data_IF_400103931489
#
_entry.id   IF_400103931489
#
_cell.length_a   1.000
_cell.length_b   1.000
_cell.length_c   1.000
_cell.angle_alpha   90.00
_cell.angle_beta   90.00
_cell.angle_gamma   90.00
#
_symmetry.space_group_name_H-M   'P 1'
#
loop_
_entity.id
_entity.type
_entity.pdbx_description
1 polymer ?
#
# COMPACT_ATOMS: atom_id res chain seq x y z
N UNK A 1 -56.29 4.17 4.87
CA UNK A 1 -56.52 3.90 3.24
C UNK A 1 -54.91 3.20 3.00
N UNK A 2 -55.42 1.96 2.99
CA UNK A 2 -54.20 1.11 2.31
C UNK A 2 -54.11 0.68 1.56
N UNK A 3 -53.28 0.50 0.95
CA UNK A 3 -52.28 0.14 -0.51
C UNK A 3 -51.72 -1.19 -0.51
N UNK A 4 -52.39 -2.30 -0.93
CA UNK A 4 -51.74 -3.68 -1.13
C UNK A 4 -50.65 -3.20 -1.87
N UNK A 5 -50.05 -3.62 -2.65
CA UNK A 5 -48.86 -4.04 -4.29
C UNK A 5 -48.67 -5.20 -3.63
N UNK A 6 -49.31 -6.41 -4.70
CA UNK A 6 -49.07 -7.64 -5.07
C UNK A 6 -47.77 -7.64 -6.32
N UNK A 7 -46.54 -9.18 -6.14
CA UNK A 7 -45.88 -9.43 -7.13
C UNK A 7 -45.85 -9.54 -8.33
N UNK A 8 -45.76 -9.92 -9.19
CA UNK A 8 -45.75 -10.08 -10.59
C UNK A 8 -44.14 -10.99 -11.04
N UNK A 9 -44.76 -12.08 -11.28
CA UNK A 9 -44.17 -13.43 -11.83
C UNK A 9 -44.50 -13.29 -13.55
N UNK A 10 -43.50 -13.92 -13.83
CA UNK A 10 -43.71 -14.70 -15.30
C UNK A 10 -42.28 -14.67 -16.37
N UNK A 11 -41.70 -15.94 -16.23
CA UNK A 11 -41.51 -16.97 -17.06
C UNK A 11 -40.67 -16.91 -18.61
N UNK A 12 -39.70 -17.71 -18.89
CA UNK A 12 -39.45 -18.68 -19.87
C UNK A 12 -39.72 -17.82 -21.52
N UNK A 13 -38.48 -18.01 -22.32
CA UNK A 13 -38.37 -18.55 -23.45
C UNK A 13 -36.97 -19.03 -23.58
N UNK A 14 -36.95 -20.68 -23.88
CA UNK A 14 -36.26 -21.32 -24.36
C UNK A 14 -36.47 -21.50 -26.15
N UNK A 15 -34.96 -20.94 -27.04
CA UNK A 15 -35.83 -21.10 -28.70
C UNK A 15 -34.18 -21.90 -28.86
N UNK A 16 -34.84 -23.38 -29.55
CA UNK A 16 -33.45 -23.96 -30.03
C UNK A 16 -33.87 -23.40 -31.56
N UNK A 17 -32.55 -23.10 -32.60
CA UNK A 17 -31.97 -23.46 -33.91
C UNK A 17 -31.52 -24.45 -33.78
N UNK A 18 -32.36 -25.33 -34.84
CA UNK A 18 -31.98 -26.66 -35.59
C UNK A 18 -31.58 -25.73 -37.12
N UNK A 19 -30.27 -26.15 -37.68
CA UNK A 19 -30.47 -26.48 -38.83
C UNK A 19 -29.70 -27.37 -39.76
N UNK A 20 -30.14 -28.19 -40.37
CA UNK A 20 -29.40 -29.35 -41.25
C UNK A 20 -29.87 -29.02 -42.43
N UNK A 21 -28.61 -29.03 -42.91
CA UNK A 21 -28.45 -29.12 -44.84
C UNK A 21 -27.39 -29.71 -44.93
N UNK A 22 -27.65 -31.16 -45.23
CA UNK A 22 -26.72 -32.36 -45.65
C UNK A 22 -26.64 -32.44 -47.50
N UNK A 23 -25.16 -32.83 -47.85
CA UNK A 23 -25.26 -33.42 -49.49
C UNK A 23 -24.46 -32.58 -50.17
N UNK A 24 -23.15 -32.70 -50.47
CA UNK A 24 -22.15 -33.18 -52.01
C UNK A 24 -21.22 -33.48 -51.31
N UNK A 25 -21.07 -35.16 -52.02
CA UNK A 25 -20.13 -36.03 -51.85
C UNK A 25 -18.98 -35.42 -53.28
N UNK A 26 -17.86 -35.16 -53.23
CA UNK A 26 -17.08 -35.72 -54.40
C UNK A 26 -15.37 -35.45 -53.87
N UNK A 27 -15.11 -36.67 -53.86
CA UNK A 27 -13.33 -36.68 -54.42
C UNK A 27 -12.43 -35.94 -53.54
N UNK A 28 -11.56 -36.13 -52.61
CA UNK A 28 -10.31 -36.21 -52.16
C UNK A 28 -9.68 -37.22 -52.07
N UNK A 29 -8.33 -37.66 -52.09
CA UNK A 29 -7.65 -38.94 -52.55
C UNK A 29 -7.19 -38.66 -50.94
N UNK A 30 -6.88 -40.12 -50.54
CA UNK A 30 -6.26 -40.79 -49.51
C UNK A 30 -4.59 -40.28 -49.30
N UNK A 31 -4.15 -39.21 -49.04
CA UNK A 31 -2.47 -39.31 -48.52
C UNK A 31 -3.18 -39.80 -46.99
N UNK A 32 -2.65 -40.90 -46.75
CA UNK A 32 -2.01 -41.20 -45.39
C UNK A 32 -1.04 -40.63 -44.93
N UNK A 33 -0.85 -39.47 -43.96
CA UNK A 33 0.01 -38.85 -42.93
C UNK A 33 0.28 -39.62 -42.07
N UNK A 34 1.14 -40.26 -41.81
CA UNK A 34 2.08 -40.78 -40.55
C UNK A 34 1.03 -39.53 -39.26
N UNK A 35 1.08 -40.16 -37.99
CA UNK A 35 1.10 -39.28 -36.91
C UNK A 35 2.39 -38.94 -36.58
N UNK A 36 2.08 -37.47 -36.27
CA UNK A 36 2.81 -36.63 -35.90
C UNK A 36 3.56 -37.39 -34.39
N UNK A 37 4.67 -37.90 -34.31
CA UNK A 37 5.19 -38.59 -32.51
C UNK A 37 5.11 -37.34 -32.13
N UNK A 38 4.56 -37.03 -31.05
CA UNK A 38 4.85 -35.94 -30.05
C UNK A 38 5.76 -36.38 -29.19
N UNK A 39 7.24 -35.55 -29.49
CA UNK A 39 8.30 -36.13 -28.47
C UNK A 39 7.98 -35.03 -27.15
N UNK A 40 7.13 -35.15 -26.67
CA UNK A 40 8.22 -34.96 -25.29
C UNK A 40 9.34 -34.72 -24.63
N UNK A 41 10.06 -33.26 -25.00
CA UNK A 41 11.30 -32.95 -24.57
C UNK A 41 11.22 -32.38 -23.56
N UNK A 42 11.28 -33.20 -22.47
CA UNK A 42 11.07 -32.36 -20.99
C UNK A 42 12.63 -31.78 -20.85
N UNK A 43 13.07 -30.62 -20.68
CA UNK A 43 13.78 -30.03 -20.37
C UNK A 43 14.68 -30.81 -19.31
N UNK A 44 15.65 -31.12 -19.35
CA UNK A 44 16.47 -32.15 -18.37
C UNK A 44 17.38 -30.69 -17.42
N UNK A 45 16.03 -30.59 -16.08
CA UNK A 45 16.72 -29.74 -14.73
C UNK A 45 18.04 -30.64 -14.29
N UNK A 46 18.86 -30.15 -14.66
CA UNK A 46 20.17 -30.57 -13.67
C UNK A 46 19.55 -30.19 -11.90
N UNK A 47 19.24 -31.27 -11.46
CA UNK A 47 18.95 -31.50 -9.86
C UNK A 47 20.32 -31.14 -8.92
N UNK A 48 21.14 -30.64 -9.37
CA UNK A 48 22.53 -29.78 -8.64
C UNK A 48 22.07 -28.26 -8.10
N UNK A 49 21.28 -28.19 -7.81
CA UNK A 49 21.13 -26.37 -7.39
C UNK A 49 20.04 -26.97 -6.48
N UNK A 50 19.45 -27.38 -6.03
CA UNK A 50 18.32 -27.76 -4.94
C UNK A 50 18.84 -28.17 -3.44
N UNK A 51 20.46 -27.53 -3.43
CA UNK A 51 20.36 -27.90 -1.78
C UNK A 51 21.44 -26.50 -1.47
N UNK A 52 19.91 -25.72 -0.94
CA UNK A 52 19.90 -24.41 -0.23
C UNK A 52 18.49 -24.05 0.75
N UNK A 53 18.12 -25.05 0.82
CA UNK A 53 16.69 -24.93 1.45
C UNK A 53 17.35 -24.40 3.21
N UNK A 54 17.94 -23.21 3.41
CA UNK A 54 17.49 -22.58 4.04
C UNK A 54 16.18 -21.78 4.31
N UNK A 55 15.61 -22.10 5.47
CA UNK A 55 14.01 -21.57 5.95
C UNK A 55 15.02 -20.13 6.56
N UNK A 56 15.00 -19.27 5.27
CA UNK A 56 14.85 -17.62 5.39
C UNK A 56 13.41 -17.86 5.33
N UNK A 57 12.38 -17.17 6.34
CA UNK A 57 11.57 -16.60 6.66
C UNK A 57 11.91 -15.57 5.29
N UNK A 58 11.30 -15.28 4.51
CA UNK A 58 11.53 -14.56 3.35
C UNK A 58 10.05 -13.92 3.45
N UNK A 59 9.90 -13.11 4.76
CA UNK A 59 8.54 -12.18 4.73
C UNK A 59 8.44 -11.00 3.79
N UNK A 60 8.25 -11.19 2.58
CA UNK A 60 8.54 -10.21 1.58
C UNK A 60 7.79 -8.58 2.93
N UNK A 61 8.98 -7.41 2.47
CA UNK A 61 8.57 -6.13 3.12
C UNK A 61 7.19 -5.79 3.08
N UNK A 62 6.52 -4.97 3.41
CA UNK A 62 5.54 -4.36 3.63
C UNK A 62 5.17 -3.39 2.28
N UNK A 63 6.50 -3.45 1.52
CA UNK A 63 6.20 -2.57 0.27
C UNK A 63 6.02 -3.54 -0.72
N UNK A 64 7.33 -4.82 -0.69
CA UNK A 64 6.90 -5.68 -1.66
C UNK A 64 4.70 -6.23 -1.40
N UNK A 65 4.80 -6.61 -0.34
CA UNK A 65 3.46 -6.86 -0.05
C UNK A 65 2.36 -5.81 -1.30
N UNK A 66 2.43 -4.80 -0.85
CA UNK A 66 1.40 -3.57 -1.60
C UNK A 66 1.43 -3.77 -3.23
N UNK A 67 2.95 -4.09 -3.45
CA UNK A 67 3.28 -3.73 -4.67
C UNK A 67 2.41 -5.01 -5.65
N UNK A 68 2.70 -6.47 -5.01
CA UNK A 68 2.08 -7.62 -5.76
C UNK A 68 0.84 -8.03 -5.10
N UNK A 69 0.25 -7.45 -4.13
CA UNK A 69 -1.44 -7.89 -3.61
C UNK A 69 -2.31 -7.60 -4.78
N UNK A 70 -3.45 -8.03 -5.05
CA UNK A 70 -4.66 -7.46 -5.90
C UNK A 70 -5.38 -6.39 -5.33
N UNK A 71 -6.02 -5.43 -6.08
CA UNK A 71 -6.17 -4.50 -5.78
C UNK A 71 -7.48 -4.37 -4.08
N UNK A 72 -7.89 -5.44 -4.11
CA UNK A 72 -9.46 -5.64 -2.48
C UNK A 72 -8.26 -6.23 -1.94
N UNK A 73 -7.43 -6.73 -1.94
CA UNK A 73 -6.47 -7.30 -0.65
C UNK A 73 -5.36 -6.22 0.24
N UNK A 74 -5.40 -4.83 -1.47
CA UNK A 74 -4.48 -3.94 -1.33
C UNK A 74 -5.39 -3.10 -0.32
N UNK A 75 -6.53 -2.66 -0.84
CA UNK A 75 -7.25 -2.15 0.14
C UNK A 75 -7.71 -2.32 1.88
N UNK A 76 -7.37 -3.87 2.02
CA UNK A 76 -7.95 -3.83 3.18
C UNK A 76 -6.37 -4.14 3.91
N UNK A 77 -4.89 -4.41 3.22
CA UNK A 77 -3.75 -3.97 3.99
C UNK A 77 -4.02 -2.68 4.95
N UNK A 78 -4.11 -1.67 3.59
CA UNK A 78 -3.74 -0.15 4.20
C UNK A 78 -4.78 -0.03 4.70
N UNK A 79 -6.12 -0.37 4.95
CA UNK A 79 -7.12 -0.01 6.10
C UNK A 79 -6.66 -0.15 7.35
N UNK A 80 -6.38 -2.01 7.46
CA UNK A 80 -5.90 -2.47 8.47
C UNK A 80 -4.45 -2.33 9.18
N UNK A 81 -3.58 -1.41 8.20
CA UNK A 81 -2.12 -1.38 8.96
C UNK A 81 -1.84 -0.52 8.65
N UNK A 82 -2.46 0.34 8.14
CA UNK A 82 -2.22 2.14 7.75
C UNK A 82 -3.09 2.71 8.21
N UNK A 83 -2.90 2.94 9.89
CA UNK A 83 -4.56 4.20 10.11
C UNK A 83 -4.04 5.46 9.51
N UNK A 84 -2.53 5.58 10.25
CA UNK A 84 -2.51 6.94 10.11
C UNK A 84 -2.24 7.85 8.80
N UNK A 85 -2.13 9.08 8.32
CA UNK A 85 -2.20 9.78 7.52
C UNK A 85 -0.66 9.85 7.26
N UNK A 86 0.10 9.76 7.60
CA UNK A 86 1.90 9.50 7.58
C UNK A 86 2.51 8.45 6.95
N UNK A 87 1.67 7.18 7.60
CA UNK A 87 1.80 6.01 7.00
C UNK A 87 1.09 5.77 5.92
N UNK A 88 0.01 5.68 5.97
CA UNK A 88 -0.39 5.92 4.27
C UNK A 88 0.11 6.59 3.30
N UNK A 89 0.84 7.75 3.56
CA UNK A 89 1.73 9.01 2.59
C UNK A 89 3.02 8.07 2.27
N UNK A 90 3.59 7.45 3.47
CA UNK A 90 5.06 6.73 3.18
C UNK A 90 4.25 5.64 2.06
N UNK A 91 3.32 4.67 2.63
CA UNK A 91 3.05 3.71 1.52
C UNK A 91 2.70 4.33 0.41
N UNK A 92 2.01 5.04 -0.06
CA UNK A 92 2.32 5.69 -1.22
C UNK A 92 3.29 5.91 -2.09
N UNK A 93 4.67 6.91 -1.00
CA UNK A 93 5.41 7.01 -1.56
C UNK A 93 7.02 5.63 -1.75
N UNK A 94 6.39 4.41 -1.29
CA UNK A 94 7.33 3.31 -1.46
C UNK A 94 6.50 2.63 -2.93
N UNK A 95 5.09 2.86 -3.37
CA UNK A 95 5.02 2.78 -4.30
C UNK A 95 5.40 3.50 -5.64
N UNK A 96 5.07 4.84 -5.52
CA UNK A 96 5.71 5.54 -6.59
C UNK A 96 7.73 5.12 -6.68
N UNK A 97 8.04 5.20 -5.74
CA UNK A 97 9.28 4.28 -5.93
C UNK A 97 9.56 3.01 -6.68
N UNK A 98 8.76 1.92 -6.30
CA UNK A 98 8.68 0.88 -7.12
C UNK A 98 8.06 0.95 -8.63
N UNK A 99 7.05 2.47 -8.85
CA UNK A 99 6.65 2.93 -10.09
C UNK A 99 8.06 3.01 -10.60
N UNK A 100 8.96 3.99 -10.33
CA UNK A 100 10.02 4.70 -10.90
C UNK A 100 10.92 3.66 -10.82
N UNK A 101 11.18 2.50 -9.97
CA UNK A 101 12.47 1.55 -10.49
C UNK A 101 11.39 0.12 -12.11
N UNK A 102 10.24 0.66 -12.05
CA UNK A 102 9.94 0.27 -13.37
C UNK A 102 10.11 0.73 -14.57
N UNK A 103 9.59 1.86 -14.56
CA UNK A 103 10.41 3.16 -15.50
C UNK A 103 11.83 2.79 -15.82
N UNK A 104 12.72 3.21 -14.19
CA UNK A 104 14.50 2.63 -15.21
C UNK A 104 14.64 1.36 -15.65
N UNK A 105 13.80 0.58 -15.46
CA UNK A 105 13.77 -1.29 -15.78
C UNK A 105 13.51 -0.96 -17.19
N UNK A 106 13.01 -0.43 -17.71
CA UNK A 106 12.19 -0.21 -19.21
C UNK A 106 12.91 1.04 -19.79
N UNK A 107 13.47 2.01 -18.99
CA UNK A 107 14.62 2.67 -19.95
C UNK A 107 16.13 1.78 -20.20
N UNK A 108 16.63 0.68 -18.90
CA UNK A 108 17.72 -0.17 -19.39
C UNK A 108 17.41 -0.73 -20.79
N UNK A 109 15.65 -1.23 -21.11
CA UNK A 109 15.75 -2.49 -21.72
C UNK A 109 15.36 -1.82 -23.28
N UNK A 110 15.08 -0.33 -23.42
CA UNK A 110 15.25 0.51 -24.77
C UNK A 110 16.55 0.98 -24.89
N UNK A 111 17.45 1.24 -23.82
CA UNK A 111 18.95 0.91 -23.71
C UNK A 111 19.91 -0.18 -24.64
N UNK A 112 19.07 -1.04 -24.54
CA UNK A 112 19.48 -2.41 -24.84
C UNK A 112 20.57 -2.99 -23.89
N UNK A 113 20.76 -2.69 -22.46
CA UNK A 113 20.92 -2.88 -21.38
C UNK A 113 20.71 -4.03 -20.90
N UNK A 114 21.34 -5.49 -21.12
CA UNK A 114 20.84 -6.72 -20.05
C UNK A 114 20.44 -6.63 -18.78
N UNK A 115 19.26 -6.72 -18.27
CA UNK A 115 18.81 -6.66 -16.70
C UNK A 115 19.01 -8.40 -16.42
N UNK A 116 19.63 -7.87 -14.72
CA UNK A 116 19.64 -9.42 -14.23
C UNK A 116 18.50 -10.72 -14.04
N UNK A 117 19.09 -11.37 -13.69
CA UNK A 117 17.59 -13.04 -13.80
C UNK A 117 16.84 -12.16 -12.31
N UNK A 118 17.89 -11.22 -11.57
CA UNK A 118 16.50 -11.03 -10.32
C UNK A 118 15.30 -9.88 -10.56
N UNK A 119 16.19 -9.02 -11.35
CA UNK A 119 15.08 -7.65 -11.93
C UNK A 119 14.64 -7.99 -13.19
N UNK A 120 14.69 -8.69 -14.04
CA UNK A 120 13.97 -9.83 -14.98
C UNK A 120 12.60 -9.86 -14.16
N UNK A 121 12.75 -11.25 -13.04
CA UNK A 121 12.31 -11.98 -12.63
C UNK A 121 10.87 -11.00 -11.93
N UNK A 122 12.04 -9.63 -11.42
CA UNK A 122 10.53 -8.56 -10.62
C UNK A 122 9.93 -8.17 -11.68
N UNK A 123 10.40 -7.48 -12.94
CA UNK A 123 9.88 -6.93 -13.90
C UNK A 123 8.59 -7.78 -14.41
N UNK A 124 8.49 -8.93 -14.66
CA UNK A 124 7.81 -9.99 -15.44
C UNK A 124 6.81 -9.98 -14.17
N UNK A 125 6.69 -10.02 -12.92
CA UNK A 125 5.70 -10.25 -11.91
C UNK A 125 5.13 -9.00 -11.32
N UNK A 126 5.95 -7.82 -11.47
CA UNK A 126 4.77 -6.78 -11.60
C UNK A 126 3.87 -6.06 -12.32
N UNK A 127 2.78 -6.00 -11.94
CA UNK A 127 1.80 -5.21 -12.72
C UNK A 127 1.76 -3.65 -12.31
N UNK A 128 2.91 -3.10 -13.61
CA UNK A 128 2.89 -1.99 -13.57
C UNK A 128 1.68 -1.22 -13.76
N UNK A 129 -0.12 -1.58 -14.95
CA UNK A 129 -0.52 -0.87 -14.71
C UNK A 129 -1.82 -0.71 -13.36
N UNK A 130 -1.60 -2.03 -12.91
CA UNK A 130 -2.30 -2.01 -11.55
C UNK A 130 -1.92 -1.69 -10.42
N UNK A 131 -0.44 -1.00 -10.52
CA UNK A 131 0.20 -0.35 -9.12
C UNK A 131 0.22 0.98 -10.16
N UNK A 132 -0.11 1.76 -11.13
CA UNK A 132 -1.11 2.72 -11.48
C UNK A 132 -2.28 2.93 -10.99
N UNK A 133 -3.05 1.93 -10.53
CA UNK A 133 -4.50 2.25 -10.07
C UNK A 133 -4.21 2.26 -8.46
N UNK A 134 -3.26 1.58 -8.08
CA UNK A 134 -3.11 1.63 -7.03
C UNK A 134 -2.86 3.03 -6.35
N UNK A 135 -1.84 3.67 -6.67
CA UNK A 135 -1.42 4.74 -6.87
C UNK A 135 -2.42 5.96 -6.33
N UNK A 136 -3.17 6.39 -7.63
CA UNK A 136 -4.15 7.22 -7.97
C UNK A 136 -5.38 6.61 -6.70
N UNK A 137 -6.00 5.90 -6.39
CA UNK A 137 -6.78 5.13 -5.29
C UNK A 137 -6.43 5.79 -3.91
N UNK A 138 -4.44 5.53 -3.52
CA UNK A 138 -4.18 5.93 -2.52
C UNK A 138 -4.46 7.16 -2.35
N UNK A 139 -3.97 8.21 -3.22
CA UNK A 139 -3.65 9.54 -3.55
C UNK A 139 -5.35 10.11 -3.05
N UNK A 140 -6.29 9.52 -3.85
CA UNK A 140 -7.37 10.24 -3.13
C UNK A 140 -7.75 9.65 -2.24
N UNK A 141 -7.57 9.13 -1.84
CA UNK A 141 -8.25 8.48 -0.07
C UNK A 141 -7.20 9.43 0.88
N UNK A 142 -5.70 9.52 0.73
CA UNK A 142 -5.14 10.65 1.13
C UNK A 142 -5.95 12.06 1.21
N UNK A 143 -6.05 12.44 -0.13
CA UNK A 143 -6.79 13.94 -0.78
C UNK A 143 -8.55 13.79 0.78
N UNK A 144 -8.99 12.59 0.77
CA UNK A 144 -10.25 12.52 1.46
C UNK A 144 -10.20 12.80 2.65
N UNK A 145 -8.51 11.78 3.28
CA UNK A 145 -8.31 12.19 4.76
C UNK A 145 -7.70 13.49 5.08
N UNK A 146 -7.78 14.49 4.11
CA UNK A 146 -7.96 15.83 4.84
C UNK A 146 -8.56 16.42 4.39
N UNK A 147 -9.81 16.49 3.76
CA UNK A 147 -10.73 16.92 3.40
C UNK A 147 -11.89 16.38 5.11
N UNK A 148 -12.05 15.05 5.31
CA UNK A 148 -12.41 15.00 6.34
C UNK A 148 -11.60 15.13 7.75
N UNK A 149 -10.82 15.78 7.71
CA UNK A 149 -10.00 16.18 8.91
C UNK A 149 -9.52 14.60 9.90
N UNK A 150 -8.81 13.92 9.41
CA UNK A 150 -8.46 12.45 9.59
C UNK A 150 -6.97 12.82 9.96
N UNK A 151 -7.45 13.95 10.18
CA UNK A 151 -5.13 14.35 10.39
C UNK A 151 -4.67 14.31 12.04
N UNK A 152 -3.56 13.72 12.44
CA UNK A 152 -3.40 13.93 13.87
C UNK A 152 -2.65 15.27 13.89
N UNK A 153 -2.25 16.00 15.39
CA UNK A 153 -1.42 17.57 14.93
C UNK A 153 -0.52 17.53 14.38
N UNK A 154 0.71 17.04 14.78
CA UNK A 154 1.57 17.02 13.82
C UNK A 154 1.49 16.59 12.31
N UNK A 155 0.53 15.65 11.40
CA UNK A 155 0.51 15.37 10.56
C UNK A 155 -0.68 16.70 9.95
N UNK A 156 -1.18 17.46 10.67
CA UNK A 156 -1.51 18.59 10.04
C UNK A 156 -0.76 20.16 10.07
N UNK A 157 0.01 19.76 10.85
CA UNK A 157 1.23 20.50 10.50
C UNK A 157 2.04 20.32 9.60
N UNK A 158 2.38 19.26 9.28
CA UNK A 158 3.28 18.72 7.99
C UNK A 158 2.22 19.17 6.77
N UNK A 159 1.27 19.02 6.82
CA UNK A 159 0.23 19.39 5.54
C UNK A 159 -0.05 21.12 5.47
N UNK A 160 -0.18 21.68 6.30
CA UNK A 160 0.48 22.93 6.15
C UNK A 160 1.45 23.13 5.68
N UNK A 161 2.29 22.91 6.52
CA UNK A 161 3.83 23.51 5.47
C UNK A 161 3.88 22.72 4.61
N UNK A 162 3.37 21.61 3.63
CA UNK A 162 3.73 21.55 2.41
C UNK A 162 2.35 22.67 1.59
N UNK A 163 1.89 22.66 2.17
CA UNK A 163 0.59 23.85 1.31
C UNK A 163 1.32 25.25 1.11
N UNK A 164 1.98 25.71 2.41
CA UNK A 164 2.62 26.75 2.50
C UNK A 164 3.74 26.45 1.48
N UNK A 165 4.54 25.80 1.10
CA UNK A 165 5.54 25.95 0.02
C UNK A 165 4.89 25.90 -1.33
N UNK A 166 4.16 25.18 -1.44
CA UNK A 166 3.28 24.85 -2.57
C UNK A 166 2.74 26.71 -2.99
N UNK A 167 2.73 26.99 -1.86
CA UNK A 167 1.52 28.56 -2.11
C UNK A 167 2.98 29.35 -2.34
N UNK A 168 4.27 29.02 -1.39
CA UNK A 168 5.39 30.40 -2.41
C UNK A 168 5.79 29.37 -4.12
N UNK A 169 5.48 28.70 -4.08
CA UNK A 169 5.98 28.17 -5.38
C UNK A 169 4.87 28.66 -6.22
N UNK A 170 3.62 28.91 -6.26
CA UNK A 170 3.16 29.53 -7.18
C UNK A 170 2.56 30.80 -7.05
N UNK A 171 3.43 31.55 -5.90
CA UNK A 171 3.65 32.71 -5.62
C UNK A 171 4.69 33.00 -6.97
N UNK A 172 5.65 32.63 -6.73
CA UNK A 172 7.19 32.43 -7.94
C UNK A 172 6.52 32.68 -9.35
N UNK A 173 5.83 31.53 -9.64
CA UNK A 173 5.08 31.19 -11.21
C UNK A 173 4.53 32.15 -11.26
N UNK A 174 3.48 32.83 -10.52
CA UNK A 174 2.57 33.83 -10.84
C UNK A 174 3.40 35.30 -10.99
N UNK A 175 4.39 35.70 -10.23
CA UNK A 175 5.72 36.38 -10.36
C UNK A 175 6.37 36.45 -11.44
N UNK A 176 6.53 35.60 -12.16
CA UNK A 176 7.53 35.17 -13.49
C UNK A 176 6.63 35.18 -14.56
N UNK A 177 4.77 34.77 -14.79
CA UNK A 177 4.24 34.72 -15.33
C UNK A 177 3.43 36.32 -15.89
N UNK A 178 3.70 37.11 -14.98
CA UNK A 178 3.34 38.46 -14.87
C UNK A 178 4.57 39.64 -15.54
N UNK A 179 5.31 38.94 -15.52
CA UNK A 179 6.53 39.94 -15.79
C UNK A 179 6.55 39.07 -17.42
N UNK A 180 6.32 38.26 -17.93
CA UNK A 180 5.99 37.51 -19.10
C UNK A 180 5.22 37.73 -20.33
N UNK A 181 4.03 38.46 -19.27
CA UNK A 181 2.83 39.41 -19.73
C UNK A 181 1.86 37.89 -20.08
N UNK A 182 1.90 36.74 -19.36
CA UNK A 182 0.88 35.66 -20.20
C UNK A 182 -0.15 35.66 -19.41
N UNK A 183 -0.90 36.79 -19.55
CA UNK A 183 -2.26 36.58 -18.91
C UNK A 183 -3.45 36.04 -18.37
N UNK A 184 -3.43 34.70 -19.64
CA UNK A 184 -4.15 33.70 -18.88
C UNK A 184 -3.52 32.70 -18.01
N UNK A 185 -2.18 32.71 -17.96
CA UNK A 185 -1.74 31.97 -16.76
C UNK A 185 -1.37 32.45 -15.67
N UNK A 186 -1.94 34.28 -15.61
CA UNK A 186 -1.74 35.11 -14.38
C UNK A 186 -2.95 34.91 -13.55
N UNK A 187 -4.00 34.62 -14.86
CA UNK A 187 -5.56 34.33 -14.17
C UNK A 187 -5.56 33.00 -13.54
N UNK A 188 -5.04 32.04 -14.43
CA UNK A 188 -5.10 30.44 -13.73
C UNK A 188 -4.58 29.95 -12.56
N UNK A 189 -3.07 30.89 -12.29
CA UNK A 189 -2.34 30.57 -10.99
C UNK A 189 -2.83 31.77 -9.87
N UNK A 190 -3.68 32.84 -10.10
CA UNK A 190 -4.11 33.08 -9.12
C UNK A 190 -4.98 32.56 -8.62
N UNK A 191 -6.54 32.21 -9.23
CA UNK A 191 -7.42 30.95 -8.83
C UNK A 191 -7.05 30.12 -7.98
N UNK A 192 -5.33 28.93 -8.36
CA UNK A 192 -4.80 27.67 -7.96
C UNK A 192 -4.25 28.40 -6.85
N UNK A 193 -4.01 29.92 -6.70
CA UNK A 193 -3.59 30.30 -5.27
C UNK A 193 -4.75 30.24 -3.86
N UNK A 194 -5.42 30.97 -4.58
CA UNK A 194 -6.56 30.91 -3.68
C UNK A 194 -7.74 29.86 -3.38
N UNK A 195 -7.77 28.65 -4.41
CA UNK A 195 -8.19 27.74 -3.75
C UNK A 195 -7.25 27.10 -2.64
N UNK A 196 -6.35 27.00 -2.95
CA UNK A 196 -5.06 26.31 -2.35
C UNK A 196 -5.30 27.47 -0.79
N UNK A 197 -5.31 28.59 -0.87
CA UNK A 197 -5.18 29.33 0.62
C UNK A 197 -6.72 29.18 1.57
N UNK A 198 -8.20 28.95 0.24
CA UNK A 198 -9.10 28.81 1.34
C UNK A 198 -8.96 26.96 1.77
N UNK A 199 -8.77 25.98 1.15
CA UNK A 199 -7.98 24.60 2.01
C UNK A 199 -6.99 24.50 2.66
N UNK A 200 -6.19 25.40 2.87
CA UNK A 200 -5.42 25.96 3.84
C UNK A 200 -6.54 26.61 5.30
N UNK A 201 -7.11 27.09 5.41
CA UNK A 201 -7.93 27.46 6.29
C UNK A 201 -9.06 26.65 6.44
N UNK A 202 -9.54 25.65 5.91
CA UNK A 202 -10.56 24.66 6.27
C UNK A 202 -9.50 23.72 6.78
N UNK A 203 -8.44 23.38 6.74
CA UNK A 203 -7.64 22.43 7.48
C UNK A 203 -6.78 22.77 8.98
N UNK A 204 -6.84 24.28 8.71
CA UNK A 204 -6.66 24.70 10.13
C UNK A 204 -7.66 24.71 10.76
N UNK A 205 -9.03 24.58 10.58
CA UNK A 205 -10.21 25.08 11.34
C UNK A 205 -10.54 23.75 11.78
N UNK A 206 -9.96 22.10 11.21
CA UNK A 206 -10.61 20.81 11.46
C UNK A 206 -9.76 20.35 12.71
N UNK A 207 -10.94 19.26 13.56
CA UNK A 207 -10.38 18.78 14.85
C UNK A 207 -9.32 17.93 14.98
N UNK A 208 -8.25 18.12 14.50
CA UNK A 208 -7.48 16.61 14.80
C UNK A 208 -8.08 15.16 15.49
N UNK A 209 -7.28 14.64 15.16
CA UNK A 209 -8.27 12.96 15.55
C UNK A 209 -6.47 12.56 16.56
N UNK A 210 -6.82 11.73 17.50
CA UNK A 210 -5.74 11.26 18.13
C UNK A 210 -6.13 9.63 17.84
N UNK A 211 -4.97 8.83 17.35
CA UNK A 211 -4.45 7.75 17.09
C UNK A 211 -4.25 6.74 18.21
N UNK A 212 -4.89 5.92 19.24
CA UNK A 212 -4.94 5.33 20.24
C UNK A 212 -4.57 3.58 19.70
N UNK A 213 -3.38 3.26 20.18
CA UNK A 213 -2.41 2.13 19.64
C UNK A 213 -3.42 0.83 20.25
N UNK A 214 -3.32 -0.35 19.39
CA UNK A 214 -4.25 -1.54 20.39
C UNK A 214 -4.05 -2.02 21.78
N UNK A 215 -2.76 -1.88 21.97
CA UNK A 215 -2.42 -2.62 23.43
C UNK A 215 -2.00 -1.01 24.30
N UNK A 216 -3.12 -0.07 24.03
CA UNK A 216 -2.56 0.76 24.57
C UNK A 216 -2.57 0.72 26.31
N UNK A 217 -3.56 0.05 27.03
CA UNK A 217 -3.95 -0.27 28.30
C UNK A 217 -2.68 -1.21 28.79
N UNK A 218 -2.07 -1.98 27.83
CA UNK A 218 -1.27 -2.88 28.52
C UNK A 218 -0.02 -2.34 28.32
N UNK A 219 0.13 -1.33 27.29
CA UNK A 219 1.99 -0.76 27.23
C UNK A 219 1.77 -0.27 28.74
N UNK A 220 0.93 0.75 28.99
CA UNK A 220 0.91 1.13 30.25
C UNK A 220 1.21 0.64 31.79
N UNK A 221 0.55 -0.20 31.40
CA UNK A 221 0.20 -1.02 32.76
C UNK A 221 1.94 -1.78 32.73
N UNK A 222 2.15 -2.43 31.55
CA UNK A 222 3.82 -2.57 31.81
C UNK A 222 4.59 -1.57 32.08
N UNK A 223 4.46 -0.33 31.13
CA UNK A 223 5.74 0.60 31.69
C UNK A 223 5.70 1.08 33.24
N UNK A 224 4.61 0.89 33.69
CA UNK A 224 4.23 1.78 35.22
C UNK A 224 5.03 0.07 35.74
N UNK A 225 4.64 -1.05 35.68
CA UNK A 225 5.69 -2.02 36.22
C UNK A 225 7.01 -1.69 36.08
N UNK A 226 7.37 -1.50 35.17
CA UNK A 226 9.09 -1.40 34.90
C UNK A 226 9.76 -0.21 35.38
N UNK A 227 8.69 0.90 35.55
CA UNK A 227 9.42 1.65 36.56
C UNK A 227 9.19 1.79 37.99
N UNK A 228 8.51 0.75 38.93
CA UNK A 228 8.74 0.74 39.85
C UNK A 228 9.61 -0.30 40.00
N UNK A 229 9.89 -1.39 39.08
CA UNK A 229 11.56 -2.14 39.08
C UNK A 229 12.79 -1.35 39.05
N UNK A 230 12.08 -0.54 38.06
CA UNK A 230 13.76 0.80 38.13
C UNK A 230 14.00 1.35 39.50
N UNK A 231 12.76 1.54 40.43
CA UNK A 231 13.19 2.35 41.64
C UNK A 231 13.85 1.41 42.70
N UNK A 232 13.13 0.13 42.14
CA UNK A 232 13.59 -1.02 42.91
C UNK A 232 15.16 -1.31 42.87
N UNK A 233 15.53 -1.07 41.75
CA UNK A 233 16.69 -1.47 41.50
C UNK A 233 17.74 -0.71 41.71
N UNK A 234 17.41 0.93 41.69
CA UNK A 234 18.30 2.39 42.48
C UNK A 234 18.17 1.74 43.54
N UNK A 235 17.78 1.74 44.73
CA UNK A 235 17.31 1.17 46.22
C UNK A 235 18.16 0.96 46.68
N UNK A 236 19.16 1.14 47.75
CA UNK A 236 20.33 1.06 48.18
C UNK A 236 20.08 -0.10 49.57
N UNK A 237 18.87 -0.49 49.49
CA UNK A 237 18.37 -1.25 50.53
C UNK A 237 18.73 -3.04 49.66
N UNK A 238 18.85 -3.38 51.11
CA UNK A 238 19.20 -5.27 50.53
C UNK A 238 17.56 -5.71 50.26
N UNK A 239 17.39 -6.08 48.85
CA UNK A 239 16.32 -6.39 48.51
C UNK A 239 15.08 -7.68 49.35
N UNK A 240 14.64 -7.89 49.82
CA UNK A 240 13.67 -9.54 50.17
C UNK A 240 13.74 -10.23 48.66
N UNK A 241 14.40 -11.38 49.03
CA UNK A 241 14.40 -12.54 47.85
C UNK A 241 13.18 -12.10 46.88
N UNK A 242 12.15 -12.35 47.38
CA UNK A 242 11.14 -11.66 46.27
C UNK A 242 10.85 -10.68 45.45
N UNK A 243 11.59 -9.67 45.81
CA UNK A 243 12.14 -8.46 44.79
C UNK A 243 13.25 -8.82 44.21
N UNK A 244 13.87 -9.89 44.21
CA UNK A 244 14.99 -10.17 43.19
C UNK A 244 14.44 -11.08 42.24
N UNK A 245 13.73 -12.10 42.97
CA UNK A 245 12.76 -12.43 41.86
C UNK A 245 12.17 -11.56 40.86
N UNK A 246 11.60 -10.49 41.37
CA UNK A 246 10.97 -9.51 40.19
C UNK A 246 11.92 -8.73 39.32
N UNK A 247 12.87 -8.49 39.83
CA UNK A 247 13.99 -8.07 38.64
C UNK A 247 14.26 -9.05 37.69
N UNK A 248 14.33 -10.46 37.94
CA UNK A 248 14.83 -11.09 37.30
C UNK A 248 13.90 -11.17 35.74
N UNK A 249 12.83 -10.92 36.26
CA UNK A 249 11.50 -11.15 35.05
C UNK A 249 11.92 -9.91 34.41
N UNK A 250 12.39 -8.73 34.28
CA UNK A 250 12.46 -7.47 34.14
C UNK A 250 12.42 -7.14 32.09
N UNK A 251 13.81 -8.36 31.75
CA UNK A 251 13.71 -8.77 30.43
C UNK A 251 13.16 -9.00 29.63
N UNK A 252 12.41 -9.80 30.30
CA UNK A 252 11.03 -10.81 29.74
C UNK A 252 9.78 -9.32 29.68
N UNK A 253 9.94 -8.88 30.48
CA UNK A 253 8.71 -7.17 30.74
C UNK A 253 9.45 -6.39 29.18
N UNK A 254 10.50 -6.24 29.15
CA UNK A 254 10.48 -5.63 27.81
C UNK A 254 10.56 -5.96 26.62
N UNK A 255 10.53 -7.97 26.17
CA UNK A 255 10.77 -8.16 25.77
C UNK A 255 8.95 -8.14 25.02
N UNK A 256 8.20 -8.16 26.13
CA UNK A 256 6.48 -8.79 26.11
C UNK A 256 5.86 -6.71 25.23
N UNK A 257 6.82 -5.62 26.09
CA UNK A 257 6.41 -4.77 25.56
C UNK A 257 7.23 -4.09 24.09
N UNK A 258 8.59 -4.89 23.49
CA UNK A 258 8.71 -4.68 22.63
C UNK A 258 7.63 -5.01 21.43
N UNK A 259 7.31 -6.76 21.65
CA UNK A 259 6.49 -7.38 21.19
C UNK A 259 5.37 -6.58 20.59
N UNK A 260 4.53 -6.20 21.90
CA UNK A 260 3.22 -5.24 21.69
C UNK A 260 3.44 -3.87 21.05
N UNK A 261 4.65 -3.22 21.12
CA UNK A 261 5.07 -2.00 20.80
C UNK A 261 5.14 -2.06 19.23
N UNK A 262 5.60 -3.25 18.54
CA UNK A 262 6.01 -3.73 17.32
C UNK A 262 4.56 -3.97 16.90
N UNK A 263 3.49 -4.75 17.37
CA UNK A 263 2.08 -4.98 16.78
C UNK A 263 1.19 -3.79 16.55
N UNK A 264 1.21 -2.91 17.76
CA UNK A 264 0.57 -1.70 17.48
C UNK A 264 1.07 -0.91 16.33
N UNK A 265 2.19 -1.03 16.27
CA UNK A 265 3.30 -0.36 14.80
C UNK A 265 2.99 -0.89 13.81
N UNK A 266 1.59 0.41 13.36
CA UNK A 266 0.94 0.02 11.75
C UNK A 266 2.37 0.10 10.60
N UNK A 267 2.50 -0.70 9.72
CA UNK A 267 3.14 -0.14 8.73
C UNK A 267 3.61 0.90 8.47
N UNK A 268 5.07 1.26 8.21
CA UNK A 268 5.98 2.63 8.20
C UNK A 268 5.87 3.39 9.06
N UNK A 269 5.31 2.77 10.25
CA UNK A 269 5.81 3.74 11.52
C UNK A 269 7.40 4.43 11.53
N UNK A 270 7.21 5.73 12.16
CA UNK A 270 8.68 6.02 13.08
C UNK A 270 9.17 4.79 13.73
N UNK A 271 10.39 4.21 13.32
CA UNK A 271 11.05 3.63 14.41
C UNK A 271 11.65 4.91 15.66
N UNK A 272 10.74 4.80 16.68
CA UNK A 272 10.84 5.36 18.35
C UNK A 272 11.98 4.94 18.87
#
# INVERSE_FOLDING_TARGET
>A
MRIVLAPRARETTQRRCLCACDSARLACGRRVLAPAQFVHVFPKLDASKAASGGEVEDSLSPAQLLVFSEMDTFKAMIAAKTPTFSQRKRALDALKASKARIASLEEALTAMKPLSDDEQSWYDAVDAEGLGLKISWLAQTLEKMVDDGQLTAKEREEVLSRMEEKAEELSLKLSAAEAAGKAKAVTQLTAAREELQKKMADVRNLKCITHRPKHAAEIQAVKKKLAALEKLEKSKVVLPLEEVQKLSAKPKLLADLHAMEVDSAGWFSEPS
#
